data_IF_085810792999
#
_entry.id   IF_085810792999
#
_cell.length_a   1.000
_cell.length_b   1.000
_cell.length_c   1.000
_cell.angle_alpha   90.00
_cell.angle_beta   90.00
_cell.angle_gamma   90.00
#
_symmetry.space_group_name_H-M   'P 1'
#
loop_
_entity.id
_entity.type
_entity.pdbx_description
1 polymer ?
#
# COMPACT_ATOMS: atom_id res chain seq x y z
N UNK A 1 5.33 -3.97 -23.74
CA UNK A 1 6.68 -4.39 -23.36
C UNK A 1 7.36 -2.90 -23.62
N UNK A 2 7.78 -2.40 -22.16
CA UNK A 2 8.77 -1.68 -21.85
C UNK A 2 10.01 -1.04 -23.05
N UNK A 3 10.10 -0.42 -24.55
CA UNK A 3 11.27 -0.37 -25.21
C UNK A 3 11.64 0.86 -24.01
N UNK A 4 12.89 0.42 -23.26
CA UNK A 4 13.74 1.39 -22.68
C UNK A 4 14.78 1.58 -23.90
N UNK A 5 15.31 3.24 -24.25
CA UNK A 5 16.27 3.60 -25.10
C UNK A 5 17.07 2.62 -25.24
N UNK A 6 17.48 2.02 -24.14
CA UNK A 6 18.55 0.98 -24.37
C UNK A 6 17.98 -0.22 -25.45
N UNK A 7 16.92 -0.60 -25.71
CA UNK A 7 15.93 -1.71 -26.88
C UNK A 7 16.50 -1.31 -28.07
N UNK A 8 16.95 0.38 -28.18
CA UNK A 8 17.05 0.81 -29.21
C UNK A 8 18.59 0.91 -29.75
N UNK A 9 19.58 0.05 -28.78
CA UNK A 9 21.44 0.39 -28.86
C UNK A 9 21.80 -1.19 -29.53
N UNK A 10 22.30 -1.28 -30.14
CA UNK A 10 23.09 -2.65 -30.69
C UNK A 10 23.47 -3.60 -29.30
N UNK A 11 23.05 -5.11 -29.60
CA UNK A 11 23.40 -5.96 -28.68
C UNK A 11 24.55 -5.74 -28.15
N UNK A 12 25.64 -5.26 -28.63
CA UNK A 12 27.44 -5.95 -28.28
C UNK A 12 27.84 -4.68 -27.46
N UNK A 13 27.10 -5.84 -26.16
CA UNK A 13 28.54 -4.87 -24.64
C UNK A 13 27.53 -4.38 -23.75
N UNK A 14 26.09 -4.51 -23.69
CA UNK A 14 25.04 -4.19 -22.69
C UNK A 14 25.06 -5.36 -21.55
N UNK A 15 25.68 -4.77 -20.27
CA UNK A 15 25.30 -5.58 -19.42
C UNK A 15 24.08 -5.16 -18.39
N UNK A 16 23.16 -6.22 -18.21
CA UNK A 16 21.77 -6.35 -17.91
C UNK A 16 22.16 -5.04 -16.95
N UNK A 17 21.29 -4.14 -17.31
CA UNK A 17 21.34 -2.73 -16.78
C UNK A 17 20.60 -2.95 -15.11
N UNK A 18 21.24 -2.35 -13.96
CA UNK A 18 20.76 -2.36 -12.77
C UNK A 18 20.87 -0.88 -12.28
N UNK A 19 19.40 -0.81 -12.12
CA UNK A 19 19.07 0.72 -11.72
C UNK A 19 19.80 0.92 -9.94
N UNK A 20 19.69 0.19 -9.01
CA UNK A 20 20.71 -0.15 -8.52
C UNK A 20 21.83 0.37 -8.72
N UNK A 21 22.86 0.19 -9.73
CA UNK A 21 24.08 0.67 -9.90
C UNK A 21 24.27 2.18 -10.93
N UNK A 22 23.20 3.00 -11.26
CA UNK A 22 23.22 3.97 -11.84
C UNK A 22 23.56 5.09 -11.34
N UNK A 23 24.28 6.49 -12.05
CA UNK A 23 24.55 7.10 -11.31
C UNK A 23 23.14 7.99 -10.76
N UNK A 24 22.40 8.23 -11.60
CA UNK A 24 21.17 8.66 -11.41
C UNK A 24 20.13 7.63 -12.07
N UNK A 25 19.44 6.58 -11.00
CA UNK A 25 18.59 5.72 -11.71
C UNK A 25 17.03 6.55 -11.72
N UNK A 26 16.76 7.12 -12.92
CA UNK A 26 15.59 7.57 -13.57
C UNK A 26 15.23 6.54 -14.46
N UNK A 27 14.04 5.95 -14.27
CA UNK A 27 13.42 5.13 -15.49
C UNK A 27 12.23 6.05 -15.72
N UNK A 28 12.57 6.04 -17.44
CA UNK A 28 11.58 6.62 -18.03
C UNK A 28 10.04 5.30 -18.33
N UNK A 29 8.89 5.38 -17.75
CA UNK A 29 8.11 4.42 -17.66
C UNK A 29 7.44 4.82 -18.63
N UNK A 30 6.26 4.16 -20.25
CA UNK A 30 5.45 4.31 -20.84
C UNK A 30 4.81 3.33 -20.68
N UNK A 31 3.25 3.76 -20.67
CA UNK A 31 2.38 2.71 -20.81
C UNK A 31 2.28 2.06 -22.15
N UNK A 32 2.28 1.16 -22.81
CA UNK A 32 2.26 0.43 -24.29
C UNK A 32 1.31 -0.76 -23.65
N UNK A 33 0.06 -0.89 -24.23
CA UNK A 33 -0.51 -1.87 -24.80
C UNK A 33 0.25 -3.22 -25.29
N UNK A 34 0.19 -4.16 -24.40
CA UNK A 34 1.50 -5.61 -24.66
C UNK A 34 0.27 -6.67 -25.38
N UNK A 35 1.38 -6.77 -26.22
CA UNK A 35 0.28 -7.85 -27.94
C UNK A 35 1.00 -9.07 -27.48
N UNK A 36 0.35 -10.37 -27.84
CA UNK A 36 0.96 -12.04 -28.12
C UNK A 36 1.70 -11.66 -29.31
N UNK A 37 3.16 -11.91 -29.55
CA UNK A 37 3.68 -11.85 -30.68
C UNK A 37 2.99 -12.38 -32.12
N UNK A 38 2.21 -13.42 -31.81
CA UNK A 38 1.91 -14.30 -32.63
C UNK A 38 0.19 -14.21 -33.16
N UNK A 39 -0.39 -13.89 -31.98
CA UNK A 39 -1.80 -13.49 -32.08
C UNK A 39 -2.47 -11.83 -32.55
N UNK A 40 -0.89 -10.97 -32.39
CA UNK A 40 -1.74 -9.93 -32.14
C UNK A 40 -2.73 -9.33 -30.98
N UNK A 41 -2.75 -10.23 -30.45
CA UNK A 41 -3.90 -10.03 -29.19
C UNK A 41 -3.70 -9.16 -28.16
N UNK A 42 -4.42 -8.73 -27.44
CA UNK A 42 -4.26 -7.64 -26.02
C UNK A 42 -3.87 -9.01 -24.96
N UNK A 43 -2.71 -8.66 -24.72
CA UNK A 43 -2.15 -9.82 -23.50
C UNK A 43 -2.52 -8.68 -21.97
N UNK A 44 -3.29 -8.99 -21.15
CA UNK A 44 -3.92 -8.98 -19.96
C UNK A 44 -2.57 -8.96 -19.32
N UNK A 45 -1.56 -8.33 -18.96
CA UNK A 45 -0.43 -8.33 -17.59
C UNK A 45 -1.19 -8.42 -16.23
N UNK A 46 -2.12 -7.67 -15.71
CA UNK A 46 -2.74 -7.71 -14.73
C UNK A 46 -4.19 -8.33 -14.20
N UNK A 47 -4.29 -9.71 -14.91
CA UNK A 47 -5.89 -10.22 -14.97
C UNK A 47 -6.48 -9.80 -13.39
N UNK A 48 -7.47 -9.50 -14.02
CA UNK A 48 -8.26 -9.18 -12.03
C UNK A 48 -9.27 -10.44 -12.02
N UNK A 49 -9.21 -10.67 -11.33
CA UNK A 49 -10.87 -11.83 -10.45
C UNK A 49 -11.99 -11.11 -10.62
N UNK A 50 -13.11 -11.64 -10.58
CA UNK A 50 -14.39 -11.11 -10.77
C UNK A 50 -15.17 -10.01 -9.54
N UNK A 51 -15.72 -9.46 -9.24
CA UNK A 51 -16.36 -8.22 -8.62
C UNK A 51 -16.98 -9.44 -7.03
N UNK A 52 -17.57 -10.29 -7.71
CA UNK A 52 -18.37 -11.30 -6.71
C UNK A 52 -17.28 -12.26 -6.08
N UNK A 53 -15.66 -12.28 -6.88
CA UNK A 53 -14.71 -13.07 -6.14
C UNK A 53 -14.38 -12.35 -5.40
N UNK A 54 -13.81 -11.33 -5.41
CA UNK A 54 -12.71 -10.51 -4.65
C UNK A 54 -13.70 -9.90 -3.62
N UNK A 55 -14.97 -9.47 -3.57
CA UNK A 55 -15.26 -9.03 -2.60
C UNK A 55 -15.92 -10.20 -1.79
N UNK A 56 -16.09 -11.30 -2.15
CA UNK A 56 -16.62 -12.36 -1.05
C UNK A 56 -15.29 -12.97 -0.27
N UNK A 57 -13.60 -13.19 -1.50
CA UNK A 57 -12.66 -13.03 -0.56
C UNK A 57 -12.32 -11.94 0.16
N UNK A 58 -12.48 -10.67 0.11
CA UNK A 58 -12.54 -9.77 1.16
C UNK A 58 -12.98 -9.90 2.25
N UNK A 59 -14.47 -9.74 1.97
CA UNK A 59 -14.97 -10.35 3.51
C UNK A 59 -14.59 -11.29 4.24
N UNK A 60 -14.50 -12.53 3.49
CA UNK A 60 -13.61 -13.61 4.15
C UNK A 60 -13.07 -13.06 5.00
N UNK A 61 -11.65 -12.84 4.52
CA UNK A 61 -9.77 -11.60 5.27
C UNK A 61 -10.49 -10.81 6.30
N UNK A 62 -11.32 -10.13 5.92
CA UNK A 62 -11.77 -9.17 7.54
C UNK A 62 -12.53 -9.85 8.37
N UNK A 63 -13.28 -11.54 8.74
CA UNK A 63 -13.42 -12.15 9.41
C UNK A 63 -12.37 -13.13 9.88
N UNK A 64 -11.69 -13.47 8.60
CA UNK A 64 -10.77 -14.32 9.26
C UNK A 64 -9.83 -13.85 9.91
N UNK A 65 -9.36 -12.46 9.98
CA UNK A 65 -8.11 -11.34 10.18
C UNK A 65 -8.71 -11.65 11.91
N UNK A 66 -9.95 -10.69 12.36
CA UNK A 66 -10.68 -10.55 13.43
C UNK A 66 -10.71 -11.51 14.46
N UNK A 67 -10.49 -13.31 13.64
CA UNK A 67 -10.59 -14.30 14.30
C UNK A 67 -8.92 -14.92 15.25
N UNK A 68 -8.11 -13.93 14.67
CA UNK A 68 -6.63 -14.34 15.39
C UNK A 68 -6.39 -13.71 16.14
N UNK A 69 -5.41 -14.55 16.48
CA UNK A 69 -4.69 -13.86 18.26
C UNK A 69 -4.30 -12.57 17.77
N UNK A 70 -3.14 -11.99 16.76
CA UNK A 70 -2.28 -11.46 16.41
C UNK A 70 -3.23 -10.32 17.11
N UNK A 71 -5.07 -10.15 15.96
CA UNK A 71 -5.71 -8.73 15.98
C UNK A 71 -6.11 -8.56 17.92
N UNK A 72 -6.69 -9.71 18.49
CA UNK A 72 -6.30 -9.03 19.77
C UNK A 72 -5.81 -8.33 20.59
N UNK A 73 -4.46 -8.81 19.89
CA UNK A 73 -2.78 -8.25 20.82
C UNK A 73 -3.14 -7.05 20.40
N UNK A 74 -3.37 -6.63 19.11
CA UNK A 74 -2.96 -5.03 18.55
C UNK A 74 -4.02 -4.82 19.03
N UNK A 75 -5.91 -4.72 19.46
CA UNK A 75 -6.69 -3.93 20.13
C UNK A 75 -6.43 -3.77 21.31
N UNK A 76 -6.03 -4.58 22.28
CA UNK A 76 -5.32 -5.38 23.42
C UNK A 76 -4.33 -3.92 23.50
N UNK A 77 -3.08 -3.46 22.55
CA UNK A 77 -2.22 -2.48 22.53
C UNK A 77 -2.61 -1.53 22.02
N UNK A 78 -3.69 -1.46 21.43
CA UNK A 78 -4.30 -0.11 21.14
C UNK A 78 -5.11 0.40 22.52
N UNK A 79 -5.54 -0.12 23.27
CA UNK A 79 -6.65 0.04 24.27
C UNK A 79 -5.57 0.54 25.54
N UNK A 80 -4.73 0.09 25.71
CA UNK A 80 -3.39 0.46 26.47
C UNK A 80 -2.76 1.75 26.47
N UNK A 81 -2.55 2.28 25.43
CA UNK A 81 -2.16 3.71 24.98
C UNK A 81 -3.47 4.93 24.84
N UNK A 82 -2.47 5.97 25.02
CA UNK A 82 -3.04 7.21 24.97
C UNK A 82 -3.80 7.87 23.88
N UNK A 83 -4.41 7.30 23.11
CA UNK A 83 -4.78 7.81 21.92
C UNK A 83 -5.24 9.31 22.00
N UNK A 84 -4.44 10.39 21.34
CA UNK A 84 -5.02 11.71 20.96
C UNK A 84 -6.49 11.72 20.41
N UNK A 85 -7.26 12.31 21.26
CA UNK A 85 -8.73 12.90 21.10
C UNK A 85 -8.71 13.57 19.76
N UNK A 86 -9.70 13.22 18.77
CA UNK A 86 -10.11 14.00 17.24
C UNK A 86 -9.44 13.75 15.93
N UNK A 87 -8.60 12.69 16.43
CA UNK A 87 -8.70 11.26 14.89
C UNK A 87 -9.94 11.45 14.04
N UNK A 88 -10.01 12.11 13.02
CA UNK A 88 -10.84 11.78 11.86
C UNK A 88 -10.54 11.05 10.33
N UNK A 89 -9.23 10.84 10.33
CA UNK A 89 -8.76 10.07 9.04
C UNK A 89 -7.96 8.94 9.52
N UNK A 90 -7.92 8.33 8.34
CA UNK A 90 -6.82 6.88 8.40
C UNK A 90 -6.17 6.88 6.79
N UNK A 91 -4.86 7.06 6.75
CA UNK A 91 -4.04 7.07 5.43
C UNK A 91 -3.26 5.51 5.50
N UNK A 92 -4.12 4.57 3.99
CA UNK A 92 -3.03 4.09 4.43
C UNK A 92 -2.28 3.60 3.11
N UNK A 93 -0.80 3.47 3.02
CA UNK A 93 -0.27 3.84 1.95
C UNK A 93 0.92 2.27 1.58
N UNK A 94 0.80 1.94 -0.04
CA UNK A 94 1.11 0.92 0.09
C UNK A 94 0.48 -0.80 0.41
N UNK A 95 -1.01 -0.39 0.23
CA UNK A 95 -1.55 -1.74 0.72
C UNK A 95 -1.96 -3.09 -0.24
N UNK A 96 -1.66 -2.30 -1.61
CA UNK A 96 -1.25 -3.35 -2.86
C UNK A 96 -2.70 -3.67 -3.46
N UNK A 97 -2.71 -4.59 -4.50
CA UNK A 97 -4.26 -4.84 -5.63
C UNK A 97 -4.46 -6.02 -4.44
N UNK A 98 -5.89 -6.32 -4.30
CA UNK A 98 -6.99 -7.27 -3.94
C UNK A 98 -7.58 -8.01 -4.86
N UNK A 99 -7.47 -7.41 -6.33
CA UNK A 99 -8.33 -8.28 -7.49
C UNK A 99 -7.15 -9.12 -8.15
N UNK A 100 -5.64 -9.48 -8.24
CA UNK A 100 -5.04 -9.64 -9.12
C UNK A 100 -5.21 -11.22 -9.03
N UNK A 101 -5.10 -12.01 -9.89
CA UNK A 101 -4.71 -13.41 -10.26
C UNK A 101 -3.53 -13.87 -10.11
N UNK A 102 -2.53 -12.99 -10.25
CA UNK A 102 -1.06 -13.23 -10.02
C UNK A 102 -0.67 -13.32 -8.92
N UNK A 103 -1.15 -12.68 -8.62
CA UNK A 103 -0.79 -12.03 -6.93
C UNK A 103 -0.62 -12.99 -5.95
N UNK A 104 0.34 -14.01 -5.74
CA UNK A 104 -0.02 -14.39 -3.94
C UNK A 104 0.07 -13.60 -2.63
N UNK A 105 0.17 -12.64 -2.69
CA UNK A 105 0.21 -11.29 -2.32
C UNK A 105 -0.74 -10.97 -1.39
N UNK A 106 -2.13 -11.17 -2.77
CA UNK A 106 -3.34 -10.50 -2.16
C UNK A 106 -3.99 -10.86 -0.87
N UNK A 107 -3.57 -11.82 -0.51
CA UNK A 107 -4.19 -12.85 1.15
C UNK A 107 -3.29 -11.36 1.88
N UNK A 108 -1.97 -10.97 1.79
CA UNK A 108 -1.77 -10.28 2.96
C UNK A 108 -2.42 -8.64 2.62
N UNK A 109 -2.55 -8.02 1.43
CA UNK A 109 -3.12 -6.62 0.34
C UNK A 109 -4.41 -6.55 1.12
N UNK A 110 -5.33 -7.76 1.47
CA UNK A 110 -6.56 -8.07 2.29
C UNK A 110 -7.04 -7.76 3.66
N UNK A 111 -5.60 -8.33 4.71
CA UNK A 111 -5.21 -8.18 5.84
C UNK A 111 -5.23 -6.76 6.16
N UNK A 112 -4.04 -5.71 5.28
CA UNK A 112 -3.94 -4.84 5.19
C UNK A 112 -5.17 -3.57 5.33
N UNK A 113 -5.51 -3.86 4.27
CA UNK A 113 -6.94 -2.87 4.34
C UNK A 113 -8.36 -3.32 5.67
N UNK A 114 -8.05 -4.96 5.68
CA UNK A 114 -8.81 -5.33 6.97
C UNK A 114 -7.96 -4.43 8.44
N UNK A 115 -7.16 -4.22 8.23
CA UNK A 115 -6.34 -3.84 9.66
C UNK A 115 -7.14 -1.99 9.67
N UNK A 116 -6.89 -1.26 8.59
CA UNK A 116 -7.43 -0.06 8.25
C UNK A 116 -9.13 0.05 9.40
N UNK A 117 -9.89 -0.46 8.60
CA UNK A 117 -11.37 -0.91 9.03
C UNK A 117 -10.99 -1.52 10.28
N UNK A 118 -10.68 -2.08 10.82
CA UNK A 118 -10.28 -2.53 12.27
C UNK A 118 -10.20 -1.00 12.97
N UNK A 119 -9.12 0.04 12.85
CA UNK A 119 -8.32 0.44 13.18
C UNK A 119 -9.41 2.15 14.04
N UNK A 120 -10.22 2.14 12.36
CA UNK A 120 -11.23 3.07 12.12
C UNK A 120 -12.26 2.53 13.33
N UNK A 121 -12.74 1.21 13.30
CA UNK A 121 -14.32 0.73 14.25
C UNK A 121 -13.70 0.83 15.78
N UNK A 122 -12.29 0.48 15.90
CA UNK A 122 -11.44 0.52 17.35
C UNK A 122 -11.72 2.12 17.79
N UNK A 123 -11.38 3.13 16.82
CA UNK A 123 -11.46 4.82 17.25
C UNK A 123 -13.02 5.12 17.34
N UNK A 124 -13.87 4.81 16.45
CA UNK A 124 -15.19 4.85 16.25
C UNK A 124 -16.01 4.28 18.10
N UNK A 125 -15.70 2.73 18.17
CA UNK A 125 -15.92 2.44 19.93
C UNK A 125 -15.01 3.23 20.74
N UNK A 126 -14.12 3.97 20.47
CA UNK A 126 -13.13 4.60 21.97
C UNK A 126 -13.82 5.99 21.83
N UNK A 127 -13.97 6.56 20.87
CA UNK A 127 -14.89 8.15 20.94
C UNK A 127 -16.24 8.32 20.70
N UNK A 128 -17.09 7.27 21.23
CA UNK A 128 -18.41 6.71 21.11
C UNK A 128 -19.51 7.80 20.64
N UNK A 129 -20.26 8.37 21.00
CA UNK A 129 -21.54 9.76 21.22
C UNK A 129 -20.30 11.12 20.51
N UNK A 130 -18.82 11.16 20.52
CA UNK A 130 -18.11 12.06 20.09
C UNK A 130 -17.67 11.90 19.15
N UNK A 131 -17.32 10.73 18.59
CA UNK A 131 -16.89 9.49 17.40
C UNK A 131 -17.46 11.32 16.13
N UNK A 132 -16.40 11.91 15.67
CA UNK A 132 -16.32 11.89 14.12
C UNK A 132 -16.30 11.06 12.81
N UNK A 133 -17.09 11.19 11.83
CA UNK A 133 -16.94 10.54 10.94
C UNK A 133 -15.02 9.90 10.64
N UNK A 134 -15.10 8.98 10.73
CA UNK A 134 -13.19 8.98 10.62
C UNK A 134 -13.49 8.26 8.75
N UNK A 135 -12.48 8.80 8.18
CA UNK A 135 -12.64 8.51 6.65
C UNK A 135 -11.35 7.76 6.70
N UNK A 136 -10.92 6.55 5.51
CA UNK A 136 -9.94 5.61 4.91
C UNK A 136 -9.86 6.11 3.74
N UNK A 137 -8.59 6.06 3.49
CA UNK A 137 -7.87 6.67 2.01
C UNK A 137 -7.35 5.90 1.86
N UNK A 138 -7.43 4.78 1.22
CA UNK A 138 -6.29 3.35 0.83
C UNK A 138 -5.72 4.45 -0.63
N UNK A 139 -4.27 4.21 -0.45
CA UNK A 139 -3.06 4.25 -1.85
C UNK A 139 -2.77 3.49 -1.89
N UNK A 140 -2.81 3.35 -3.47
CA UNK A 140 -2.22 2.13 -4.23
C UNK A 140 -1.69 3.10 -6.11
N UNK A 141 -0.76 3.32 -6.72
CA UNK A 141 -0.83 3.38 -7.81
C UNK A 141 -1.19 2.45 -8.71
N UNK A 142 -1.75 0.91 -8.34
CA UNK A 142 -2.02 0.02 -9.31
C UNK A 142 -3.41 -0.46 -8.38
N UNK A 143 -4.52 0.05 -8.49
CA UNK A 143 -5.61 -0.35 -8.26
C UNK A 143 -5.94 -0.07 -9.41
N UNK A 144 -6.39 -1.76 -9.47
CA UNK A 144 -7.78 -1.79 -10.72
C UNK A 144 -9.26 -1.30 -10.45
N UNK A 145 -10.03 -0.84 -11.08
CA UNK A 145 -11.52 -0.33 -11.05
C UNK A 145 -11.84 -1.38 -10.24
N UNK A 146 -11.58 -2.76 -9.97
CA UNK A 146 -12.23 -3.71 -9.36
C UNK A 146 -11.76 -3.42 -7.91
N UNK A 147 -10.62 -3.06 -7.58
CA UNK A 147 -10.25 -2.76 -6.24
C UNK A 147 -10.76 -1.70 -5.71
N UNK A 148 -10.86 -0.66 -6.58
CA UNK A 148 -11.84 1.08 -6.09
C UNK A 148 -13.47 0.31 -5.49
N UNK A 149 -14.11 -0.44 -6.72
CA UNK A 149 -15.33 -0.95 -6.36
C UNK A 149 -15.78 -1.64 -5.09
N UNK A 150 -14.36 -2.47 -4.88
CA UNK A 150 -14.96 -3.45 -3.54
C UNK A 150 -14.42 -2.17 -2.28
N UNK A 151 -13.08 -1.63 -2.27
CA UNK A 151 -12.72 -1.03 -1.62
C UNK A 151 -13.73 0.29 -0.86
N UNK A 152 -14.64 0.85 -1.75
CA UNK A 152 -15.54 1.75 -1.87
C UNK A 152 -16.97 0.95 -0.96
N UNK A 153 -17.08 0.03 -1.14
CA UNK A 153 -18.11 -1.02 -0.89
C UNK A 153 -17.51 -1.34 0.84
N UNK A 154 -16.48 -1.27 0.65
CA UNK A 154 -16.70 -1.24 2.08
C UNK A 154 -15.87 0.13 3.58
N UNK A 155 -16.29 0.99 2.47
CA UNK A 155 -16.42 1.94 3.16
C UNK A 155 -15.35 2.91 3.18
N UNK A 156 -14.11 2.54 2.52
CA UNK A 156 -13.40 3.69 2.11
C UNK A 156 -13.46 4.39 0.90
N UNK A 157 -13.03 5.46 1.43
CA UNK A 157 -12.60 7.22 0.31
C UNK A 157 -11.51 6.57 -0.63
N UNK A 158 -11.74 6.32 -1.90
CA UNK A 158 -10.89 6.31 -3.17
C UNK A 158 -10.19 7.49 -3.43
N UNK A 159 -9.23 7.85 -3.51
CA UNK A 159 -8.37 8.90 -3.67
C UNK A 159 -7.64 8.63 -4.85
N UNK A 160 -7.81 9.61 -5.89
CA UNK A 160 -7.20 9.23 -7.12
C UNK A 160 -5.46 9.95 -7.10
N UNK A 161 -4.56 9.65 -8.15
CA UNK A 161 -3.13 10.64 -7.82
C UNK A 161 -2.55 11.02 -6.87
N UNK A 162 -1.95 9.74 -6.14
CA UNK A 162 -1.02 9.86 -4.66
C UNK A 162 -1.05 11.18 -4.22
N UNK A 163 -2.47 11.40 -3.93
CA UNK A 163 -3.05 12.71 -3.06
C UNK A 163 -3.02 12.38 -1.35
N UNK A 164 -2.84 11.11 -1.07
CA UNK A 164 -2.92 10.22 -0.24
C UNK A 164 -2.15 11.34 1.30
N UNK A 165 -0.57 11.71 0.71
CA UNK A 165 -0.17 12.80 1.14
C UNK A 165 -0.54 14.29 1.70
N UNK A 166 -1.57 14.37 0.86
CA UNK A 166 -1.85 15.68 1.39
C UNK A 166 -3.34 15.67 2.12
N UNK A 167 -3.81 13.96 2.09
CA UNK A 167 -4.70 13.72 3.37
C UNK A 167 -4.21 13.77 4.67
N UNK A 168 -2.72 13.77 5.02
CA UNK A 168 -1.98 13.56 6.42
C UNK A 168 -1.89 14.89 6.67
N UNK A 169 -2.25 14.80 8.05
CA UNK A 169 -2.06 15.95 9.53
C UNK A 169 -1.95 15.33 10.94
N UNK A 170 -2.04 16.09 11.62
CA UNK A 170 -1.93 16.12 12.69
C UNK A 170 -3.29 15.18 13.58
N UNK A 171 -4.57 15.01 12.82
CA UNK A 171 -5.29 14.45 12.92
C UNK A 171 -5.55 12.98 12.37
N UNK A 172 -4.43 12.54 11.64
CA UNK A 172 -4.63 11.35 10.80
C UNK A 172 -3.51 10.57 11.90
N UNK A 173 -4.04 8.79 11.10
CA UNK A 173 -3.45 7.52 11.42
C UNK A 173 -2.38 7.40 10.34
N UNK A 174 -1.44 6.98 10.16
CA UNK A 174 -0.95 7.03 8.96
C UNK A 174 -0.57 4.71 9.31
N UNK A 175 -0.93 4.09 7.95
CA UNK A 175 -0.50 3.20 7.98
C UNK A 175 0.22 2.54 6.61
N UNK A 176 1.42 1.58 7.20
CA UNK A 176 2.83 1.75 6.11
C UNK A 176 3.13 0.57 6.41
N UNK A 177 2.52 -0.81 5.74
CA UNK A 177 2.86 -1.63 5.83
C UNK A 177 4.08 -2.25 4.74
N UNK A 178 4.57 -2.01 3.59
CA UNK A 178 5.25 -2.62 2.75
C UNK A 178 5.18 -1.24 1.81
N UNK A 179 5.55 0.35 1.82
CA UNK A 179 5.73 0.92 1.04
C UNK A 179 7.04 1.18 0.10
N UNK A 180 6.97 1.42 -1.01
CA UNK A 180 8.21 1.28 -1.75
C UNK A 180 8.98 2.55 -1.62
N UNK A 181 8.28 3.89 -0.92
CA UNK A 181 8.72 4.84 -0.77
C UNK A 181 8.63 5.10 1.48
N UNK A 182 9.27 6.30 1.47
CA UNK A 182 9.84 6.60 2.42
C UNK A 182 8.55 7.10 3.33
N UNK A 183 7.49 6.45 3.13
CA UNK A 183 6.32 7.86 3.74
C UNK A 183 6.65 7.54 5.56
N UNK A 184 7.30 7.11 6.24
CA UNK A 184 7.76 7.56 7.87
C UNK A 184 8.14 8.40 7.63
N UNK A 185 9.51 8.54 6.88
CA UNK A 185 10.53 10.17 7.10
C UNK A 185 9.42 11.26 6.40
N UNK A 186 8.78 11.29 5.58
CA UNK A 186 8.11 12.04 4.48
C UNK A 186 7.47 12.62 5.22
N UNK A 187 6.11 11.83 5.94
CA UNK A 187 5.30 12.25 6.41
C UNK A 187 5.40 12.98 8.19
N UNK A 188 6.52 12.59 8.65
CA UNK A 188 7.34 12.65 10.37
C UNK A 188 7.77 13.91 9.86
N UNK A 189 8.15 14.26 8.94
CA UNK A 189 8.81 15.61 8.21
C UNK A 189 7.35 16.71 7.70
N UNK A 190 6.69 16.44 7.47
CA UNK A 190 5.66 17.10 6.65
C UNK A 190 4.71 17.41 7.49
N UNK A 191 3.67 16.55 7.99
CA UNK A 191 2.46 16.68 8.76
C UNK A 191 2.41 15.94 9.93
N UNK A 192 3.09 14.77 10.87
CA UNK A 192 3.62 14.61 12.10
C UNK A 192 2.12 13.61 12.19
N UNK A 193 1.69 12.90 11.78
CA UNK A 193 0.25 12.57 12.30
C UNK A 193 0.18 11.63 13.59
N UNK A 194 -1.15 11.87 14.50
CA UNK A 194 -0.99 11.28 15.43
C UNK A 194 -0.92 10.23 15.91
N UNK A 195 -0.74 9.13 15.03
CA UNK A 195 -0.45 7.68 14.79
C UNK A 195 0.14 7.29 14.00
N UNK A 196 1.33 6.71 13.92
CA UNK A 196 1.67 5.60 12.70
C UNK A 196 1.69 4.25 13.28
N UNK A 197 1.31 3.07 11.91
CA UNK A 197 1.11 1.67 12.22
C UNK A 197 2.21 1.59 11.17
N UNK A 198 3.64 0.63 11.25
CA UNK A 198 4.52 0.67 10.12
C UNK A 198 4.96 -1.34 10.57
N UNK A 199 6.06 -1.62 9.24
CA UNK A 199 6.75 -2.62 9.53
C UNK A 199 8.34 -2.23 10.00
N UNK A 200 8.18 -2.95 11.00
CA UNK A 200 9.63 -3.33 11.91
C UNK A 200 10.42 -3.21 10.69
N UNK A 201 11.63 -2.11 10.43
CA UNK A 201 12.63 -2.64 9.44
C UNK A 201 13.47 -3.58 9.89
N UNK A 202 13.74 -4.52 8.57
CA UNK A 202 14.87 -5.79 8.98
C UNK A 202 16.05 -4.90 9.06
N UNK A 203 16.72 -5.50 10.06
CA UNK A 203 18.36 -4.61 10.31
C UNK A 203 19.20 -5.94 8.93
N UNK A 204 18.86 -5.79 7.66
CA UNK A 204 19.33 -6.32 6.20
C UNK A 204 19.72 -5.72 5.20
N UNK A 205 19.68 -4.56 5.34
CA UNK A 205 20.64 -4.02 4.40
C UNK A 205 21.63 -3.34 4.95
N UNK A 206 23.08 -3.33 4.32
CA UNK A 206 24.47 -3.23 4.90
C UNK A 206 24.08 -1.77 4.04
N UNK A 207 23.97 -0.63 4.48
CA UNK A 207 24.81 0.51 4.32
C UNK A 207 25.78 0.42 4.39
N UNK A 208 26.20 1.09 3.40
CA UNK A 208 27.87 0.65 2.67
C UNK A 208 28.16 1.73 4.13
N UNK A 209 28.92 0.50 5.16
CA UNK A 209 30.19 0.59 5.70
C UNK A 209 31.23 0.45 5.46
N UNK A 210 31.80 2.02 4.69
CA UNK A 210 33.35 2.21 4.29
C UNK A 210 33.10 3.46 4.97
N UNK A 211 33.57 3.92 6.25
CA UNK A 211 34.45 4.99 6.89
C UNK A 211 35.30 3.98 6.92
N UNK A 212 37.05 4.62 6.50
CA UNK A 212 38.35 4.55 6.85
C UNK A 212 38.62 4.14 8.03
N UNK A 213 38.99 3.48 8.45
CA UNK A 213 40.23 3.00 9.70
C UNK A 213 40.79 2.50 10.20
N UNK A 214 42.41 1.32 9.47
CA UNK A 214 43.51 1.75 9.55
C UNK A 214 43.94 1.97 8.41
#
# INVERSE_FOLDING_TARGET
MYRTVQDLLPPEGAQCYSVCRAYLPVEVVHSTEVRNAHTNEVVDLWPTADHVTVKSRFEQAKCSLVATEHFARIKSSLGSIVIPLGIDKIVAFGCSTISSLKDDSVVSSMAQHSLALMIRDFLVDLYGEHSRTIQCYPENPFYAPIDNLVLSEAGFTIIDDLRAFLEVDETSVVIAMDPDIPVRQIVADTARPAMMVWNKVRVSEPFGTTILGI
#
